data_IF_091537717930
#
_entry.id   IF_091537717930
#
_cell.length_a   1.000
_cell.length_b   1.000
_cell.length_c   1.000
_cell.angle_alpha   90.00
_cell.angle_beta   90.00
_cell.angle_gamma   90.00
#
_symmetry.space_group_name_H-M   'P 1'
#
loop_
_entity.id
_entity.type
_entity.pdbx_description
1 polymer ?
#
# COMPACT_ATOMS: atom_id res chain seq x y z
N UNK A 1 -25.48 -6.69 -3.47
CA UNK A 1 -24.98 -5.63 -4.76
C UNK A 1 -25.07 -4.22 -3.61
N UNK A 2 -24.24 -3.26 -3.28
CA UNK A 2 -24.33 -2.14 -2.50
C UNK A 2 -24.50 -1.15 -3.95
N UNK A 3 -24.90 0.19 -3.72
CA UNK A 3 -25.06 1.95 -4.09
C UNK A 3 -24.11 2.47 -3.06
N UNK A 4 -23.24 3.57 -3.37
CA UNK A 4 -23.02 4.36 -2.25
C UNK A 4 -23.21 5.58 -3.51
N UNK A 5 -24.22 6.31 -2.67
CA UNK A 5 -24.89 7.68 -3.61
C UNK A 5 -25.37 8.49 -2.57
N UNK A 6 -25.78 9.55 -3.06
CA UNK A 6 -25.95 10.95 -2.79
C UNK A 6 -24.79 11.46 -2.72
N UNK A 7 -24.13 11.48 -3.60
CA UNK A 7 -22.44 12.58 -3.41
C UNK A 7 -22.26 13.05 -4.89
N UNK A 8 -20.65 13.27 -4.91
CA UNK A 8 -20.52 13.79 -6.46
C UNK A 8 -19.43 12.44 -6.52
N UNK A 9 -19.45 12.10 -8.24
CA UNK A 9 -18.63 11.13 -8.14
C UNK A 9 -17.27 11.63 -9.17
N UNK A 10 -16.15 11.72 -8.96
CA UNK A 10 -15.00 11.94 -9.70
C UNK A 10 -14.26 10.58 -10.49
N UNK A 11 -14.67 10.64 -11.51
CA UNK A 11 -14.63 9.32 -12.69
C UNK A 11 -13.38 9.25 -12.99
N UNK A 12 -12.96 10.43 -13.59
CA UNK A 12 -11.14 10.60 -14.03
C UNK A 12 -11.28 10.24 -15.40
N UNK A 13 -13.10 10.24 -16.43
CA UNK A 13 -13.21 9.85 -17.39
C UNK A 13 -12.66 10.96 -17.93
N UNK A 14 -12.48 11.36 -19.54
CA UNK A 14 -12.29 12.65 -19.95
C UNK A 14 -13.50 13.17 -20.44
N UNK A 15 -14.79 12.34 -20.71
CA UNK A 15 -16.15 13.04 -21.02
C UNK A 15 -17.06 13.06 -20.47
N UNK A 16 -16.87 12.46 -19.05
CA UNK A 16 -17.85 12.69 -17.77
C UNK A 16 -16.87 12.78 -16.64
N UNK A 17 -15.92 13.97 -16.66
CA UNK A 17 -14.95 13.58 -15.12
C UNK A 17 -15.88 13.93 -14.04
N UNK A 18 -16.70 14.50 -13.66
CA UNK A 18 -17.85 14.26 -12.68
C UNK A 18 -19.02 14.41 -12.68
N UNK A 19 -19.75 13.98 -11.69
CA UNK A 19 -21.34 13.42 -12.04
C UNK A 19 -22.07 13.96 -10.50
N UNK A 20 -22.58 14.88 -10.62
CA UNK A 20 -23.22 15.38 -9.43
C UNK A 20 -24.54 14.60 -9.20
N UNK A 21 -25.10 14.44 -7.78
CA UNK A 21 -25.85 14.25 -7.32
C UNK A 21 -25.43 12.26 -7.82
N UNK A 22 -24.49 12.28 -8.12
CA UNK A 22 -24.28 10.58 -8.57
C UNK A 22 -24.26 9.50 -7.47
N UNK A 23 -23.80 8.37 -8.08
CA UNK A 23 -23.69 7.06 -7.47
C UNK A 23 -23.20 6.53 -7.91
N UNK A 24 -22.38 5.06 -7.48
CA UNK A 24 -21.22 4.32 -8.10
C UNK A 24 -22.36 3.01 -7.21
N UNK A 25 -22.54 2.10 -8.59
CA UNK A 25 -23.08 0.39 -8.67
C UNK A 25 -22.09 -0.81 -7.73
N UNK A 26 -22.09 -1.41 -7.08
CA UNK A 26 -20.79 -2.08 -6.68
C UNK A 26 -21.49 -4.06 -6.59
N UNK A 27 -20.93 -4.98 -6.90
CA UNK A 27 -21.06 -6.20 -6.72
C UNK A 27 -20.33 -6.89 -6.71
N UNK A 28 -19.78 -7.32 -5.16
CA UNK A 28 -18.89 -8.23 -4.79
C UNK A 28 -17.66 -6.98 -4.61
N UNK A 29 -16.56 -7.18 -5.36
CA UNK A 29 -15.41 -6.11 -5.50
C UNK A 29 -15.22 -5.61 -6.69
N UNK A 30 -16.28 -5.67 -7.65
CA UNK A 30 -15.98 -4.79 -8.58
C UNK A 30 -17.14 -3.79 -8.34
N UNK A 31 -16.53 -2.62 -9.17
CA UNK A 31 -17.77 -1.30 -9.80
C UNK A 31 -18.13 -2.32 -10.95
N UNK A 32 -19.58 -1.86 -10.99
CA UNK A 32 -19.89 -2.57 -12.43
C UNK A 32 -21.26 -1.31 -12.84
N UNK A 33 -21.21 -0.66 -12.83
CA UNK A 33 -21.88 0.72 -12.68
C UNK A 33 -21.50 2.12 -12.55
N UNK A 34 -21.68 3.20 -12.73
CA UNK A 34 -21.61 4.61 -12.24
C UNK A 34 -22.45 5.64 -12.90
N UNK A 35 -23.34 6.26 -12.70
CA UNK A 35 -24.13 7.42 -12.97
C UNK A 35 -24.54 8.33 -12.30
N UNK A 36 -25.85 8.76 -12.38
CA UNK A 36 -26.70 9.69 -11.24
C UNK A 36 -27.76 8.55 -9.82
N UNK A 37 -27.41 9.03 -9.06
CA UNK A 37 -28.55 8.48 -8.06
C UNK A 37 -29.82 7.51 -8.53
N UNK A 38 -30.73 8.80 -8.90
CA UNK A 38 -31.99 8.18 -9.54
C UNK A 38 -31.64 7.12 -10.80
N UNK A 39 -30.40 7.47 -11.75
CA UNK A 39 -30.58 5.94 -12.71
C UNK A 39 -30.42 4.92 -12.25
N UNK A 40 -29.20 4.70 -10.90
CA UNK A 40 -28.51 3.91 -10.50
C UNK A 40 -30.00 3.16 -9.74
N UNK A 41 -30.34 3.68 -9.11
CA UNK A 41 -31.75 3.04 -8.30
C UNK A 41 -32.68 2.53 -8.83
N UNK A 42 -32.80 3.26 -10.12
CA UNK A 42 -34.02 2.52 -11.40
C UNK A 42 -33.64 1.50 -11.68
N UNK A 43 -32.40 1.38 -11.91
CA UNK A 43 -31.54 -0.02 -12.55
C UNK A 43 -31.51 -0.93 -11.95
N UNK A 44 -31.10 -0.88 -9.91
CA UNK A 44 -30.85 -1.89 -9.27
C UNK A 44 -31.09 -1.70 -7.90
N UNK A 45 -32.73 -1.89 -8.67
CA UNK A 45 -33.72 -1.65 -7.06
C UNK A 45 -33.55 -2.67 -6.25
N UNK A 46 -33.09 -3.70 -5.81
CA UNK A 46 -32.56 -4.41 -4.61
C UNK A 46 -31.13 -4.12 -3.95
N UNK A 47 -30.56 -3.49 -4.68
CA UNK A 47 -29.18 -2.79 -3.66
C UNK A 47 -29.37 -2.04 -2.38
N UNK A 48 -28.83 -2.14 -1.64
CA UNK A 48 -28.45 -2.01 -0.43
C UNK A 48 -27.59 -0.69 -0.67
N UNK A 49 -28.45 0.89 0.03
CA UNK A 49 -28.09 1.85 -0.40
C UNK A 49 -27.43 2.56 0.66
N UNK A 50 -25.74 3.41 0.75
CA UNK A 50 -25.38 3.50 1.35
C UNK A 50 -25.19 5.02 1.40
N UNK A 51 -25.41 6.16 1.77
CA UNK A 51 -25.74 7.23 1.72
C UNK A 51 -24.66 8.08 1.62
N UNK A 52 -23.73 8.86 1.19
CA UNK A 52 -22.45 9.67 0.69
C UNK A 52 -22.97 10.93 2.05
N UNK A 53 -23.85 11.17 2.15
CA UNK A 53 -24.17 12.64 2.53
C UNK A 53 -23.51 14.41 2.01
N UNK A 54 -23.75 13.87 0.77
CA UNK A 54 -23.13 15.00 -0.11
C UNK A 54 -21.66 14.84 -0.19
N UNK A 55 -20.74 13.30 0.09
CA UNK A 55 -19.62 13.13 0.13
C UNK A 55 -18.92 13.22 -1.37
N UNK A 56 -17.38 12.90 -1.52
CA UNK A 56 -16.60 12.76 -2.48
C UNK A 56 -16.93 11.26 -2.84
N UNK A 57 -17.29 10.65 -3.78
CA UNK A 57 -16.31 9.48 -4.33
C UNK A 57 -15.54 9.39 -5.58
N UNK A 58 -14.27 8.74 -5.30
CA UNK A 58 -13.62 9.14 -6.09
C UNK A 58 -12.84 7.94 -6.30
N UNK A 59 -11.51 7.20 -7.09
CA UNK A 59 -10.57 6.58 -7.07
C UNK A 59 -10.08 6.82 -5.59
N UNK A 60 -9.47 5.34 -4.85
CA UNK A 60 -8.61 5.68 -3.70
C UNK A 60 -7.21 5.74 -4.38
N UNK A 61 -6.34 6.75 -3.37
CA UNK A 61 -5.17 6.95 -3.51
C UNK A 61 -4.12 5.89 -3.57
N UNK A 62 -3.30 6.09 -4.52
CA UNK A 62 -2.37 5.30 -4.89
C UNK A 62 -1.12 6.23 -4.06
N UNK A 63 -0.34 5.33 -3.01
CA UNK A 63 1.11 5.98 -2.76
C UNK A 63 2.26 4.94 -3.44
N UNK A 64 2.73 5.71 -4.43
CA UNK A 64 3.82 5.28 -5.23
C UNK A 64 5.52 5.50 -4.39
N UNK A 65 5.27 5.58 -3.44
CA UNK A 65 6.71 5.44 -2.84
C UNK A 65 6.76 5.73 -1.61
N UNK A 66 6.63 4.14 -0.71
CA UNK A 66 7.48 4.00 0.50
C UNK A 66 8.21 3.68 1.05
N UNK A 67 8.84 2.90 2.18
CA UNK A 67 9.30 2.53 3.25
C UNK A 67 8.52 2.14 3.94
N UNK A 68 7.91 0.66 4.33
CA UNK A 68 7.19 0.55 5.08
C UNK A 68 7.72 0.17 6.73
N UNK A 69 8.86 -0.33 6.30
CA UNK A 69 10.39 -0.74 7.54
C UNK A 69 10.25 0.61 8.59
N UNK A 70 10.28 1.68 8.18
CA UNK A 70 10.80 2.60 8.74
C UNK A 70 9.68 3.39 9.10
N UNK A 71 8.26 3.16 9.52
CA UNK A 71 7.27 3.72 10.16
C UNK A 71 7.16 4.03 11.44
N UNK A 72 7.94 2.76 11.86
CA UNK A 72 7.96 3.13 13.59
C UNK A 72 9.64 3.74 14.08
N UNK A 73 10.13 4.16 12.93
CA UNK A 73 11.03 5.24 12.94
C UNK A 73 10.97 6.96 13.51
N UNK A 74 9.71 6.84 13.08
CA UNK A 74 9.39 8.89 12.95
C UNK A 74 9.73 9.26 14.59
N UNK A 75 10.30 10.25 14.33
CA UNK A 75 11.19 11.24 15.64
C UNK A 75 12.30 10.47 16.38
N UNK A 76 12.90 9.24 15.58
CA UNK A 76 13.94 8.49 16.03
C UNK A 76 15.19 9.44 16.06
N UNK A 77 15.96 9.18 16.90
CA UNK A 77 17.15 10.30 16.35
C UNK A 77 18.99 9.43 17.35
N UNK A 78 19.48 9.30 16.11
CA UNK A 78 21.00 8.40 16.99
C UNK A 78 22.20 9.42 17.82
N UNK A 79 22.48 8.72 18.73
CA UNK A 79 23.90 9.99 19.27
C UNK A 79 24.61 10.34 18.18
N UNK A 80 24.88 11.76 18.28
CA UNK A 80 25.92 11.62 16.86
C UNK A 80 26.11 13.11 16.54
N UNK A 81 26.44 13.59 15.63
CA UNK A 81 26.27 14.73 15.03
C UNK A 81 25.10 14.94 13.92
N UNK A 82 25.01 16.39 13.75
CA UNK A 82 23.94 16.63 13.18
C UNK A 82 23.96 16.26 11.51
N UNK A 83 23.84 15.07 10.72
CA UNK A 83 23.80 14.98 9.29
C UNK A 83 23.77 16.02 8.04
N UNK A 84 24.96 16.00 7.76
CA UNK A 84 24.93 17.85 6.78
C UNK A 84 24.24 17.09 5.40
N UNK A 85 24.49 15.66 4.93
CA UNK A 85 24.34 15.29 3.65
C UNK A 85 23.28 13.66 4.35
N UNK A 86 22.41 13.66 2.79
CA UNK A 86 21.93 12.18 2.77
C UNK A 86 22.59 10.92 2.88
N UNK A 87 24.00 11.03 2.19
CA UNK A 87 24.64 9.92 2.57
C UNK A 87 24.69 9.96 4.39
N UNK A 88 25.19 10.47 4.88
CA UNK A 88 25.34 10.77 6.37
C UNK A 88 23.79 10.28 7.04
N UNK A 89 22.97 10.43 6.58
CA UNK A 89 21.34 10.13 6.65
C UNK A 89 21.05 8.78 6.63
N UNK A 90 21.68 8.03 5.55
CA UNK A 90 21.78 6.38 5.30
C UNK A 90 22.71 6.18 6.67
N UNK A 91 24.14 6.22 6.57
CA UNK A 91 24.90 5.74 6.91
C UNK A 91 24.37 5.40 8.75
N UNK A 92 24.12 7.00 8.85
CA UNK A 92 24.12 7.04 10.74
C UNK A 92 22.76 6.39 11.48
N UNK A 93 21.38 6.72 10.30
CA UNK A 93 19.90 6.37 10.74
C UNK A 93 19.87 4.77 9.93
N UNK A 94 19.11 4.66 8.66
CA UNK A 94 18.57 4.00 7.65
C UNK A 94 19.45 2.66 8.05
N UNK A 95 20.68 2.63 7.30
CA UNK A 95 21.70 1.83 7.42
C UNK A 95 21.78 0.68 9.03
N UNK A 96 21.39 1.38 9.66
CA UNK A 96 21.25 0.79 11.45
C UNK A 96 20.43 0.47 11.59
N UNK A 97 19.64 1.09 11.37
CA UNK A 97 18.00 0.41 11.47
C UNK A 97 17.93 -0.53 10.93
N UNK A 98 17.65 -0.84 9.81
CA UNK A 98 17.52 -1.57 9.06
C UNK A 98 18.51 -3.08 9.06
N UNK A 99 19.48 -2.86 9.23
CA UNK A 99 20.18 -4.31 10.02
C UNK A 99 19.88 -4.61 11.68
N UNK A 100 18.94 -3.94 12.02
CA UNK A 100 18.60 -4.30 13.45
C UNK A 100 17.63 -4.99 13.25
N UNK A 101 16.58 -4.83 11.97
CA UNK A 101 15.26 -4.45 12.04
C UNK A 101 14.40 -6.97 11.97
N UNK A 102 13.89 -7.35 12.51
CA UNK A 102 13.26 -8.38 12.82
C UNK A 102 11.92 -8.61 11.94
N UNK A 103 11.55 -9.92 12.44
CA UNK A 103 10.01 -9.87 11.07
C UNK A 103 9.07 -9.60 12.30
N UNK A 104 9.09 -9.36 13.58
CA UNK A 104 7.92 -9.10 14.88
C UNK A 104 8.23 -7.33 14.60
N UNK A 105 9.09 -6.18 14.08
CA UNK A 105 9.52 -5.10 13.63
C UNK A 105 8.41 -4.71 12.53
N UNK A 106 9.09 -5.55 11.63
CA UNK A 106 8.38 -5.40 9.98
C UNK A 106 6.88 -5.66 10.19
N UNK A 107 6.52 -6.63 10.80
CA UNK A 107 4.92 -6.55 11.00
C UNK A 107 4.47 -5.42 11.68
N UNK A 108 4.92 -4.98 12.90
CA UNK A 108 4.55 -4.00 13.50
C UNK A 108 4.69 -2.88 12.17
N UNK A 109 5.76 -2.38 11.93
CA UNK A 109 5.93 -1.25 10.96
C UNK A 109 4.39 -1.52 9.76
N UNK A 110 4.18 -2.37 9.31
CA UNK A 110 3.34 -2.89 8.18
C UNK A 110 1.71 -2.50 9.04
N UNK A 111 1.52 -2.58 10.51
CA UNK A 111 0.23 -2.83 10.74
C UNK A 111 0.03 -1.48 11.03
N UNK A 112 0.83 -0.25 11.01
CA UNK A 112 0.82 1.09 11.63
C UNK A 112 0.56 1.72 10.02
N UNK A 113 1.53 1.19 8.81
CA UNK A 113 1.45 1.77 7.79
C UNK A 113 0.24 1.69 6.94
N UNK A 114 -0.43 0.13 7.04
CA UNK A 114 -2.02 0.06 6.59
C UNK A 114 -2.68 0.34 7.11
N UNK A 115 -2.57 0.53 8.42
CA UNK A 115 -3.85 1.32 9.32
C UNK A 115 -3.75 2.66 8.36
N UNK A 116 -2.51 3.75 8.19
CA UNK A 116 -2.50 4.93 7.97
C UNK A 116 -2.96 4.98 6.60
N UNK A 117 -3.08 4.12 5.58
CA UNK A 117 -3.45 3.93 4.57
C UNK A 117 -4.93 3.88 4.32
N UNK A 118 -5.64 2.87 5.25
CA UNK A 118 -7.34 3.41 5.15
C UNK A 118 -7.73 4.73 5.97
N UNK A 119 -6.48 5.09 6.58
CA UNK A 119 -7.61 6.25 7.27
C UNK A 119 -7.41 7.66 6.13
N UNK A 120 -6.61 7.35 5.28
CA UNK A 120 -5.94 8.42 4.03
C UNK A 120 -6.65 8.30 2.75
N UNK A 121 -7.58 6.96 2.55
CA UNK A 121 -7.90 6.05 1.29
C UNK A 121 -6.91 5.98 0.32
N UNK A 122 -5.76 5.72 1.09
CA UNK A 122 -4.64 4.80 -0.13
C UNK A 122 -5.14 3.06 -0.01
N UNK A 123 -5.61 3.12 -1.35
CA UNK A 123 -6.17 1.71 -1.77
C UNK A 123 -5.19 0.78 -2.05
N UNK A 124 -4.31 0.99 -2.81
CA UNK A 124 -2.78 0.88 -3.34
C UNK A 124 -1.39 1.45 -2.73
N UNK A 125 -0.16 0.86 -2.72
CA UNK A 125 0.91 1.12 -2.43
C UNK A 125 2.03 0.28 -2.75
N UNK A 126 3.29 0.87 -3.22
CA UNK A 126 4.54 0.63 -3.77
C UNK A 126 5.77 0.80 -2.80
N UNK A 127 6.34 -0.17 -1.91
CA UNK A 127 7.04 -0.42 -1.13
C UNK A 127 8.38 -0.65 -1.36
N UNK A 128 9.47 -0.39 -0.95
CA UNK A 128 10.78 -0.51 -1.36
C UNK A 128 11.32 -1.26 -0.06
N UNK A 129 11.56 -2.42 0.65
CA UNK A 129 11.52 -2.56 1.81
C UNK A 129 13.15 -2.73 2.47
N UNK A 130 13.93 -3.16 3.03
CA UNK A 130 14.44 -3.29 4.07
C UNK A 130 14.56 -3.71 5.47
N UNK A 131 15.04 -5.47 5.46
CA UNK A 131 15.53 -5.83 6.72
C UNK A 131 16.30 -5.96 7.04
N UNK A 132 17.73 -6.02 6.78
CA UNK A 132 18.87 -6.91 6.79
C UNK A 132 19.20 -7.43 8.16
N UNK A 133 18.39 -7.29 9.18
CA UNK A 133 18.54 -8.26 10.54
C UNK A 133 17.66 -9.80 10.34
N UNK A 134 16.71 -9.48 9.09
CA UNK A 134 16.12 -10.88 8.86
C UNK A 134 15.79 -10.32 7.42
N UNK A 135 16.42 -10.94 6.43
CA UNK A 135 15.60 -11.09 4.84
C UNK A 135 14.62 -11.78 4.53
N UNK A 136 15.04 -13.20 4.70
CA UNK A 136 14.22 -14.16 4.20
C UNK A 136 12.75 -13.81 4.69
N UNK A 137 11.57 -14.14 4.10
CA UNK A 137 9.98 -13.88 4.26
C UNK A 137 9.61 -12.91 4.66
N UNK A 138 10.42 -11.60 4.74
CA UNK A 138 9.90 -10.40 5.10
C UNK A 138 9.00 -9.83 4.16
N UNK A 139 9.10 -10.10 3.11
CA UNK A 139 8.05 -9.51 2.42
C UNK A 139 6.33 -10.15 2.30
N UNK A 140 6.55 -11.75 2.71
CA UNK A 140 5.78 -12.27 3.03
C UNK A 140 4.94 -11.76 4.08
N UNK A 141 5.96 -11.30 5.33
CA UNK A 141 4.92 -10.77 6.54
C UNK A 141 4.41 -9.49 6.22
N UNK A 142 4.82 -8.44 5.14
CA UNK A 142 4.19 -7.58 5.44
C UNK A 142 2.81 -7.77 4.20
N UNK A 143 2.95 -8.81 3.02
CA UNK A 143 1.66 -8.96 2.22
C UNK A 143 1.08 -9.40 2.87
N UNK A 144 1.34 -10.67 4.10
CA UNK A 144 0.02 -11.19 5.28
C UNK A 144 -0.42 -9.77 5.65
N UNK A 145 0.12 -9.09 6.39
CA UNK A 145 -0.90 -7.53 6.97
C UNK A 145 -1.25 -6.86 5.86
N UNK A 146 -1.15 -6.66 4.49
CA UNK A 146 -1.21 -6.09 3.57
C UNK A 146 -2.66 -6.90 2.83
N UNK A 147 -2.99 -8.26 2.72
CA UNK A 147 -4.14 -8.81 3.46
C UNK A 147 -5.44 -8.72 3.53
N UNK A 148 -4.56 -8.59 5.40
CA UNK A 148 -6.10 -8.35 6.76
C UNK A 148 -6.51 -7.05 6.45
N UNK A 149 -5.64 -6.14 5.46
CA UNK A 149 -6.45 -4.36 5.72
C UNK A 149 -6.75 -4.43 4.01
N UNK A 150 -6.96 -5.47 3.28
CA UNK A 150 -7.23 -4.99 1.72
C UNK A 150 -6.71 -4.15 1.04
N UNK A 151 -5.21 -3.90 1.40
CA UNK A 151 -4.84 -2.89 0.62
C UNK A 151 -4.31 -3.70 -0.52
N UNK A 152 -3.96 -3.18 -1.75
CA UNK A 152 -3.05 -3.78 -3.00
C UNK A 152 -1.81 -3.21 -2.53
N UNK A 153 -1.01 -3.95 -2.80
CA UNK A 153 0.56 -3.86 -2.67
C UNK A 153 1.33 -4.69 -3.65
N UNK A 154 2.26 -3.76 -4.13
CA UNK A 154 3.27 -4.03 -5.30
C UNK A 154 4.92 -3.89 -4.00
N UNK A 155 5.21 -4.81 -3.54
CA UNK A 155 6.40 -5.09 -2.77
C UNK A 155 7.46 -5.58 -3.32
N UNK A 156 9.03 -5.06 -2.75
CA UNK A 156 10.45 -5.23 -3.22
C UNK A 156 11.25 -5.40 -2.11
N UNK A 157 12.49 -6.10 -2.28
CA UNK A 157 13.50 -6.07 -0.89
C UNK A 157 14.60 -5.02 -1.40
N UNK A 158 15.20 -4.40 -1.06
CA UNK A 158 16.37 -3.63 -1.70
C UNK A 158 17.17 -4.75 -1.99
N UNK A 159 18.24 -4.66 -2.76
CA UNK A 159 19.15 -5.31 -3.68
C UNK A 159 20.06 -4.07 -3.17
N UNK A 160 21.07 -4.48 -2.59
CA UNK A 160 22.26 -3.87 -2.40
C UNK A 160 23.61 -4.93 -1.96
N UNK A 161 24.82 -4.58 -2.52
CA UNK A 161 25.97 -5.24 -1.74
C UNK A 161 26.62 -4.23 -0.49
N UNK A 162 26.05 -3.71 -0.03
CA UNK A 162 26.89 -2.46 1.56
C UNK A 162 27.34 -3.63 2.18
N UNK A 163 26.35 -4.30 2.55
CA UNK A 163 26.66 -6.13 4.07
C UNK A 163 27.15 -7.05 3.13
N UNK A 164 27.91 -7.16 1.99
CA UNK A 164 28.42 -7.83 0.72
C UNK A 164 27.87 -8.89 0.29
N UNK A 165 28.03 -9.74 -0.17
CA UNK A 165 27.84 -10.08 -1.43
C UNK A 165 26.39 -11.41 -0.94
N UNK A 166 26.83 -11.70 -0.04
CA UNK A 166 26.17 -13.10 0.64
C UNK A 166 24.62 -12.65 0.78
N UNK A 167 24.30 -11.34 1.69
CA UNK A 167 23.17 -10.34 1.79
C UNK A 167 22.49 -9.69 0.55
N UNK A 168 23.03 -9.55 -0.46
CA UNK A 168 22.60 -8.84 -1.83
C UNK A 168 21.97 -10.15 -2.16
N UNK A 169 23.11 -11.20 -2.54
CA UNK A 169 21.81 -13.01 -2.91
C UNK A 169 21.20 -13.11 -1.96
N UNK A 170 20.74 -12.78 -0.69
CA UNK A 170 19.96 -13.23 -0.16
C UNK A 170 18.59 -12.10 -0.55
N UNK A 171 18.91 -11.01 -0.85
CA UNK A 171 17.79 -10.20 -0.96
C UNK A 171 16.99 -10.35 -2.78
N UNK A 172 18.50 -10.76 -3.30
CA UNK A 172 17.67 -10.87 -4.80
C UNK A 172 16.79 -12.62 -4.51
N UNK A 173 17.12 -13.67 -3.52
CA UNK A 173 16.66 -14.48 -3.85
C UNK A 173 14.96 -14.40 -2.67
N UNK A 174 15.09 -13.14 -2.37
CA UNK A 174 13.39 -12.95 -1.59
C UNK A 174 12.90 -12.66 -2.39
N UNK A 175 13.48 -11.37 -3.02
CA UNK A 175 12.62 -10.72 -4.19
C UNK A 175 11.84 -11.86 -5.70
N UNK A 176 12.90 -13.15 -5.61
CA UNK A 176 12.12 -13.94 -6.70
C UNK A 176 11.55 -14.65 -5.75
N UNK A 177 11.57 -15.41 -4.89
CA UNK A 177 10.66 -16.05 -3.96
C UNK A 177 9.70 -15.58 -3.85
N UNK A 178 9.41 -13.92 -3.12
CA UNK A 178 7.94 -13.09 -2.93
C UNK A 178 7.18 -13.26 -4.54
N UNK A 179 7.87 -13.39 -5.84
CA UNK A 179 7.55 -12.67 -7.04
C UNK A 179 6.77 -13.83 -7.65
N UNK A 180 7.24 -15.05 -6.75
CA UNK A 180 6.61 -16.08 -7.23
C UNK A 180 5.02 -16.56 -6.34
N UNK A 181 4.90 -16.13 -5.14
CA UNK A 181 4.58 -15.81 -3.98
C UNK A 181 2.89 -14.81 -4.34
N UNK A 182 3.00 -13.73 -4.88
CA UNK A 182 2.61 -12.97 -5.43
C UNK A 182 1.34 -13.36 -6.40
N UNK A 183 2.22 -13.68 -7.66
CA UNK A 183 0.90 -14.97 -8.18
C UNK A 183 0.19 -15.21 -7.97
N UNK A 184 0.28 -15.83 -6.75
CA UNK A 184 -0.96 -16.80 -6.36
C UNK A 184 -2.25 -15.92 -6.26
N UNK A 185 -2.01 -14.13 -5.75
CA UNK A 185 -3.04 -13.37 -5.85
C UNK A 185 -2.51 -12.00 -6.40
N UNK A 186 -3.10 -12.06 -7.35
CA UNK A 186 -2.53 -11.32 -8.45
C UNK A 186 -3.65 -10.09 -8.38
N UNK A 187 -4.67 -10.08 -7.53
CA UNK A 187 -5.95 -9.29 -6.93
C UNK A 187 -5.03 -7.89 -6.48
N UNK A 188 -4.59 -8.73 -5.49
CA UNK A 188 -3.84 -7.98 -4.45
C UNK A 188 -2.55 -7.48 -4.45
N UNK A 189 -1.75 -8.59 -4.85
CA UNK A 189 0.28 -8.56 -4.99
C UNK A 189 0.32 -8.24 -6.20
N UNK A 190 1.19 -7.23 -6.08
CA UNK A 190 2.12 -7.28 -7.26
C UNK A 190 4.03 -7.65 -6.69
N UNK A 191 4.66 -8.13 -7.19
CA UNK A 191 5.97 -7.61 -7.06
C UNK A 191 7.03 -7.23 -8.25
N UNK A 192 8.03 -6.48 -7.39
CA UNK A 192 8.96 -5.68 -8.14
C UNK A 192 10.32 -6.56 -7.77
N UNK A 193 11.80 -5.63 -8.62
CA UNK A 193 13.08 -6.00 -8.18
C UNK A 193 13.50 -4.57 -7.40
N UNK A 194 14.13 -4.99 -6.44
CA UNK A 194 14.34 -3.06 -5.36
C UNK A 194 15.42 -2.84 -5.91
#
# INVERSE_FOLDING_TARGET
>A
MIILGKGTVITRDTDRPIIYDGAVAIDGTQIIDIGTYDELCKTYTNAEIIDAHNGLFMPGFINAHHHIYSALARGLSLPGPAPTNFGEILEGLWFYLDNKLTAPDVKASALLTYLGCIENGVTTIFDHHASYGETANSLSVIADVAKQFGVRSCLCYEVSDRNGVDQMKAAVAENVRFGKEAKKDPSRLAAMMG
#
